data_IF_302794022250
#
_entry.id   IF_302794022250
#
_cell.length_a   1.000
_cell.length_b   1.000
_cell.length_c   1.000
_cell.angle_alpha   90.00
_cell.angle_beta   90.00
_cell.angle_gamma   90.00
#
_symmetry.space_group_name_H-M   'P 1'
#
loop_
_entity.id
_entity.type
_entity.pdbx_description
1 polymer ?
#
# COMPACT_ATOMS: atom_id res chain seq x y z
N UNK A 1 0.97 -0.99 22.55
CA UNK A 1 0.03 -1.90 21.85
C UNK A 1 0.82 -3.07 21.77
N UNK A 2 -0.06 -4.47 22.00
CA UNK A 2 0.79 -5.78 21.66
C UNK A 2 -0.08 -5.82 20.17
N UNK A 3 0.92 -5.69 19.36
CA UNK A 3 0.43 -6.35 18.08
C UNK A 3 0.12 -7.85 17.94
N UNK A 4 -0.84 -8.56 17.51
CA UNK A 4 -1.05 -9.68 16.84
C UNK A 4 -0.30 -10.68 16.20
N UNK A 5 -0.40 -11.42 15.60
CA UNK A 5 0.47 -12.72 15.84
C UNK A 5 1.30 -12.20 14.38
N UNK A 6 0.63 -11.22 12.88
CA UNK A 6 1.39 -10.87 11.92
C UNK A 6 2.55 -9.72 12.79
N UNK A 7 2.08 -8.71 13.49
CA UNK A 7 3.43 -8.11 13.92
C UNK A 7 4.01 -8.48 14.82
N UNK A 8 4.15 -9.50 15.55
CA UNK A 8 5.02 -10.52 16.64
C UNK A 8 5.71 -11.16 14.91
N UNK A 9 5.28 -12.01 14.06
CA UNK A 9 6.05 -12.20 12.58
C UNK A 9 6.28 -10.75 12.46
N UNK A 10 6.17 -9.64 11.86
CA UNK A 10 6.98 -8.91 11.70
C UNK A 10 8.23 -8.11 12.77
N UNK A 11 8.29 -8.25 14.01
CA UNK A 11 9.14 -8.07 14.87
C UNK A 11 10.64 -8.91 15.13
N UNK A 12 9.91 -10.12 14.38
CA UNK A 12 11.32 -11.19 15.02
C UNK A 12 12.06 -11.71 13.62
N UNK A 13 11.31 -10.57 12.44
CA UNK A 13 12.29 -10.76 10.84
C UNK A 13 13.11 -9.89 10.57
N UNK A 14 13.61 -8.84 12.01
CA UNK A 14 14.53 -8.15 12.14
C UNK A 14 15.25 -7.25 11.09
N UNK A 15 16.09 -8.37 10.05
CA UNK A 15 17.33 -7.66 8.89
C UNK A 15 16.74 -8.68 7.47
N UNK A 16 15.20 -9.39 7.54
CA UNK A 16 15.13 -10.26 6.64
C UNK A 16 13.76 -9.39 5.85
N UNK A 17 13.88 -8.73 4.89
CA UNK A 17 12.47 -7.48 4.41
C UNK A 17 11.87 -8.81 3.16
N UNK A 18 10.99 -8.44 3.74
CA UNK A 18 9.70 -9.23 2.82
C UNK A 18 10.25 -9.51 1.27
N UNK A 19 9.87 -10.96 0.83
CA UNK A 19 10.15 -11.07 -0.79
C UNK A 19 8.92 -10.43 -1.23
N UNK A 20 9.44 -10.29 -2.85
CA UNK A 20 8.49 -9.27 -3.57
C UNK A 20 6.56 -10.67 -3.73
N UNK A 21 7.14 -12.06 -3.43
CA UNK A 21 6.78 -13.35 -3.19
C UNK A 21 5.25 -13.32 -1.91
N UNK A 22 6.29 -12.97 -0.92
CA UNK A 22 6.27 -13.01 0.39
C UNK A 22 4.42 -11.77 0.48
N UNK A 23 5.03 -10.54 -0.06
CA UNK A 23 4.30 -9.38 -0.34
C UNK A 23 3.28 -9.48 -0.85
N UNK A 24 3.25 -10.57 -2.19
CA UNK A 24 1.83 -10.29 -3.37
C UNK A 24 1.06 -11.78 -2.20
N UNK A 25 1.64 -12.58 -1.42
CA UNK A 25 0.80 -13.40 -0.52
C UNK A 25 0.13 -12.30 0.02
N UNK A 26 0.48 -11.67 0.86
CA UNK A 26 -0.64 -10.83 1.99
C UNK A 26 -1.18 -9.65 1.33
N UNK A 27 -0.73 -9.48 0.27
CA UNK A 27 -1.72 -8.57 -0.66
C UNK A 27 -2.92 -8.99 -1.26
N UNK A 28 -2.71 -10.05 -1.68
CA UNK A 28 -3.67 -11.53 -2.05
C UNK A 28 -4.77 -11.64 -1.03
N UNK A 29 -4.28 -11.85 -0.14
CA UNK A 29 -4.87 -12.34 0.86
C UNK A 29 -6.28 -11.09 1.28
N UNK A 30 -5.06 -10.03 1.03
CA UNK A 30 -6.26 -8.56 1.95
C UNK A 30 -7.10 -8.73 0.03
N UNK A 31 -7.27 -8.77 -1.27
CA UNK A 31 -7.71 -8.65 -2.63
C UNK A 31 -8.92 -9.33 -2.02
N UNK A 32 -8.67 -10.76 -1.41
CA UNK A 32 -9.21 -11.76 -1.95
C UNK A 32 -10.76 -11.45 -0.40
N UNK A 33 -10.07 -10.39 0.81
CA UNK A 33 -11.04 -10.28 1.54
C UNK A 33 -11.71 -9.25 1.08
N UNK A 34 -11.36 -7.72 0.16
CA UNK A 34 -11.47 -6.84 -0.31
C UNK A 34 -12.80 -7.20 -1.38
N UNK A 35 -12.64 -7.89 -2.07
CA UNK A 35 -13.26 -8.67 -2.88
C UNK A 35 -14.43 -9.24 -2.91
N UNK A 36 -14.84 -10.19 -1.68
CA UNK A 36 -15.77 -10.63 -0.84
C UNK A 36 -16.47 -9.42 -0.29
N UNK A 37 -16.03 -8.19 0.33
CA UNK A 37 -16.60 -6.97 1.06
C UNK A 37 -17.66 -6.70 -0.05
N UNK A 38 -16.83 -6.16 -1.35
CA UNK A 38 -17.54 -5.56 -2.17
C UNK A 38 -18.80 -6.37 -3.00
N UNK A 39 -18.24 -7.90 -3.01
CA UNK A 39 -19.66 -8.98 -3.59
C UNK A 39 -20.60 -8.87 -2.33
N UNK A 40 -20.51 -8.26 -1.22
CA UNK A 40 -21.58 -8.01 -0.13
C UNK A 40 -22.11 -6.44 -0.01
N UNK A 41 -21.47 -5.60 -1.11
CA UNK A 41 -21.58 -4.20 -1.06
C UNK A 41 -21.32 -3.41 0.24
N UNK A 42 -20.56 -4.30 0.69
CA UNK A 42 -19.38 -3.35 1.76
C UNK A 42 -18.34 -2.65 1.35
N UNK A 43 -18.34 -1.46 1.08
CA UNK A 43 -17.41 -0.50 0.93
C UNK A 43 -15.86 -0.90 1.52
N UNK A 44 -15.18 -1.45 0.95
CA UNK A 44 -13.69 -1.53 1.05
C UNK A 44 -13.11 -0.55 0.36
N UNK A 45 -12.08 -0.16 1.12
CA UNK A 45 -10.99 1.18 0.72
C UNK A 45 -9.54 0.70 -0.14
N UNK A 46 -10.12 0.64 -1.12
CA UNK A 46 -8.85 0.77 -2.39
C UNK A 46 -7.69 1.44 -1.87
N UNK A 47 -7.77 2.79 -1.32
CA UNK A 47 -6.72 3.48 -1.09
C UNK A 47 -6.10 2.63 -0.18
N UNK A 48 -6.30 2.68 0.88
CA UNK A 48 -6.14 1.87 2.03
C UNK A 48 -5.07 0.83 1.95
N UNK A 49 -5.56 -0.07 0.94
CA UNK A 49 -4.53 -1.12 0.41
C UNK A 49 -3.61 -0.91 -0.62
N UNK A 50 -4.07 0.17 -0.85
CA UNK A 50 -2.46 0.77 -1.84
C UNK A 50 -0.97 1.36 -0.48
N UNK A 51 -1.94 2.05 0.64
CA UNK A 51 -1.08 2.37 1.57
C UNK A 51 0.04 0.89 1.95
N UNK A 52 -0.89 -0.14 2.30
CA UNK A 52 -0.65 -1.18 3.36
C UNK A 52 0.69 -1.57 1.64
N UNK A 53 0.24 -2.09 0.39
CA UNK A 53 0.99 -2.75 -0.42
C UNK A 53 2.33 -1.70 -0.62
N UNK A 54 2.20 -0.42 -0.23
CA UNK A 54 3.52 0.73 -0.60
C UNK A 54 4.43 0.09 0.98
N UNK A 55 3.78 -0.06 2.21
CA UNK A 55 4.50 -0.09 3.24
C UNK A 55 4.81 -1.52 3.45
N UNK A 56 4.96 -2.83 3.09
CA UNK A 56 4.69 -4.00 2.45
C UNK A 56 6.12 -4.06 1.76
N UNK A 57 5.93 -3.04 0.81
CA UNK A 57 7.73 -3.30 -0.33
C UNK A 57 8.55 -2.24 0.02
N UNK A 58 8.22 -1.19 0.93
CA UNK A 58 9.67 -0.47 1.13
C UNK A 58 9.15 -0.46 2.60
N UNK A 59 8.72 -0.63 3.64
CA UNK A 59 9.20 -0.03 5.03
C UNK A 59 8.53 1.07 5.78
N UNK A 60 7.97 2.05 4.87
CA UNK A 60 7.60 3.29 5.82
C UNK A 60 5.99 3.44 4.71
N UNK A 61 5.48 4.35 5.26
CA UNK A 61 3.99 5.37 4.96
C UNK A 61 4.44 5.80 3.26
N UNK A 62 3.73 6.07 2.45
CA UNK A 62 3.63 6.92 1.05
C UNK A 62 4.02 8.55 1.74
N UNK A 63 3.01 8.56 2.75
CA UNK A 63 2.47 9.78 3.53
C UNK A 63 3.26 10.07 4.58
N UNK A 64 4.27 10.94 4.51
CA UNK A 64 4.82 11.26 5.89
C UNK A 64 5.04 12.83 5.92
N UNK A 65 5.25 13.38 7.19
CA UNK A 65 5.88 14.94 7.25
C UNK A 65 7.35 15.01 6.16
N UNK A 66 7.52 15.60 5.67
CA UNK A 66 8.95 16.03 5.41
C UNK A 66 9.53 16.70 6.59
N UNK A 67 10.81 16.63 6.33
CA UNK A 67 12.03 17.54 7.65
C UNK A 67 11.32 18.57 7.63
N UNK A 68 10.98 18.91 8.45
CA UNK A 68 10.56 20.08 9.47
C UNK A 68 9.39 20.83 9.67
N UNK A 69 8.56 20.13 8.59
CA UNK A 69 7.00 19.99 8.46
C UNK A 69 6.23 19.41 9.50
N UNK A 70 6.05 19.48 10.75
CA UNK A 70 4.97 18.35 11.50
C UNK A 70 3.11 19.02 11.49
N UNK A 71 3.48 19.48 10.88
CA UNK A 71 1.89 20.57 11.08
C UNK A 71 0.66 18.85 10.46
N UNK A 72 -0.56 18.98 10.81
CA UNK A 72 -1.51 18.15 10.49
C UNK A 72 -1.84 18.66 9.05
N UNK A 73 -1.60 20.11 8.93
CA UNK A 73 -2.51 20.62 7.42
C UNK A 73 -1.19 20.21 6.15
N UNK A 74 0.08 19.83 6.51
CA UNK A 74 0.74 19.20 5.22
C UNK A 74 0.57 18.01 4.62
N UNK A 75 0.63 17.50 5.88
CA UNK A 75 0.16 15.96 5.85
C UNK A 75 -0.85 15.58 5.19
N UNK A 76 -2.19 16.57 5.68
CA UNK A 76 -3.48 16.33 4.81
C UNK A 76 -3.53 17.03 3.13
N UNK A 77 -2.20 17.81 3.11
CA UNK A 77 -2.29 18.33 1.52
C UNK A 77 -1.89 17.41 0.56
N UNK A 78 -0.52 16.89 1.30
CA UNK A 78 0.04 15.61 0.54
C UNK A 78 -1.08 14.40 0.20
N UNK A 79 -1.88 14.03 1.29
CA UNK A 79 -2.74 12.86 0.74
C UNK A 79 -3.91 13.69 -0.61
N UNK A 80 -4.20 14.73 -0.46
CA UNK A 80 -5.20 15.71 -1.13
C UNK A 80 -4.60 16.00 -2.27
N UNK A 81 -3.22 15.68 -2.86
CA UNK A 81 -2.66 16.07 -3.71
C UNK A 81 -1.66 15.20 -4.33
N UNK A 82 -1.98 13.08 -3.75
CA UNK A 82 -1.37 12.63 -3.87
C UNK A 82 0.21 12.93 -3.49
N UNK A 83 0.97 13.40 -3.51
CA UNK A 83 2.59 14.02 -2.85
C UNK A 83 2.82 12.70 -2.00
N UNK A 84 3.32 11.81 -2.82
CA UNK A 84 4.55 10.76 -2.57
C UNK A 84 4.90 9.79 -3.34
N UNK A 85 6.62 9.84 -3.15
CA UNK A 85 7.81 9.36 -4.30
C UNK A 85 8.08 7.71 -3.99
N UNK A 86 8.86 7.10 -4.86
CA UNK A 86 9.53 6.13 -4.60
C UNK A 86 11.01 6.31 -4.89
N UNK A 87 11.42 6.46 -3.70
CA UNK A 87 13.36 6.69 -3.55
C UNK A 87 13.80 5.74 -4.36
N UNK A 88 15.21 5.54 -4.70
CA UNK A 88 15.82 4.87 -5.35
C UNK A 88 16.12 3.61 -4.42
N UNK A 89 16.83 4.02 -3.23
CA UNK A 89 17.39 3.27 -2.36
C UNK A 89 16.48 2.27 -2.07
N UNK A 90 15.14 2.40 -1.95
CA UNK A 90 14.07 1.23 -1.30
C UNK A 90 13.46 0.66 -2.31
N UNK A 91 13.18 1.27 -3.31
CA UNK A 91 12.60 0.43 -4.25
C UNK A 91 13.21 0.25 -5.69
N UNK A 92 14.69 0.58 -6.00
CA UNK A 92 15.36 -0.25 -6.96
C UNK A 92 15.32 -1.31 -7.50
N UNK A 93 14.90 -2.42 -6.49
CA UNK A 93 14.71 -3.59 -6.90
C UNK A 93 12.84 -4.09 -7.03
N UNK A 94 12.34 -3.00 -7.21
CA UNK A 94 10.82 -3.11 -6.54
C UNK A 94 10.49 -2.81 -8.42
N UNK A 95 9.95 -4.19 -8.90
CA UNK A 95 9.06 -3.88 -10.41
C UNK A 95 8.01 -2.67 -10.37
N UNK A 96 8.38 -2.27 -11.73
CA UNK A 96 7.64 -1.12 -12.07
C UNK A 96 6.15 -1.10 -12.51
N UNK A 97 5.70 -2.30 -13.01
CA UNK A 97 4.30 -2.46 -12.31
C UNK A 97 3.88 -3.06 -11.27
N UNK A 98 4.47 -2.76 -10.45
CA UNK A 98 4.14 -2.46 -8.48
C UNK A 98 3.80 -1.37 -8.42
N UNK A 99 4.57 -0.79 -8.81
CA UNK A 99 4.76 0.84 -8.72
C UNK A 99 3.83 1.91 -9.35
N UNK A 100 3.00 0.92 -10.26
CA UNK A 100 2.28 1.46 -11.53
C UNK A 100 0.90 1.25 -10.75
N UNK A 101 0.60 -0.26 -10.17
CA UNK A 101 -0.28 -0.60 -9.99
C UNK A 101 -0.49 0.58 -8.08
N UNK A 102 0.53 0.33 -7.21
CA UNK A 102 0.11 1.48 -6.37
C UNK A 102 -0.23 3.09 -6.71
N UNK A 103 0.24 3.25 -7.72
CA UNK A 103 -0.45 4.58 -8.29
C UNK A 103 -2.04 4.58 -8.49
N UNK A 104 -2.09 3.60 -9.40
CA UNK A 104 -3.62 3.49 -9.72
C UNK A 104 -4.42 3.41 -8.27
N UNK A 105 -3.65 2.83 -7.27
CA UNK A 105 -4.47 2.90 -5.69
C UNK A 105 -4.72 3.71 -5.11
N UNK A 106 -3.87 4.50 -5.21
CA UNK A 106 -3.42 6.05 -4.55
C UNK A 106 -3.96 7.24 -5.62
N UNK A 107 -4.78 6.69 -6.46
CA UNK A 107 -5.78 7.86 -7.23
C UNK A 107 -6.48 8.63 -6.52
N UNK A 108 -5.94 10.26 -6.20
CA UNK A 108 -6.95 10.67 -5.28
C UNK A 108 -8.52 11.02 -5.73
N UNK A 109 -9.02 10.96 -7.14
CA UNK A 109 -10.22 10.97 -7.61
C UNK A 109 -10.48 9.85 -7.23
N UNK A 110 -11.86 8.74 -6.44
CA UNK A 110 -12.15 7.92 -6.50
C UNK A 110 -12.59 7.21 -7.88
N UNK A 111 -13.40 7.97 -8.76
CA UNK A 111 -14.04 7.86 -10.05
C UNK A 111 -13.00 7.34 -10.87
N UNK A 112 -11.41 7.90 -10.25
CA UNK A 112 -10.30 7.29 -11.41
C UNK A 112 -9.65 6.34 -10.87
N UNK A 113 -9.98 5.90 -9.90
CA UNK A 113 -8.96 4.98 -8.84
C UNK A 113 -9.85 3.49 -9.43
N UNK A 114 -8.23 2.82 -9.68
CA UNK A 114 -8.19 1.08 -10.10
C UNK A 114 -9.74 0.45 -9.81
N UNK A 115 -9.86 -0.41 -10.16
CA UNK A 115 -11.50 -1.58 -9.45
C UNK A 115 -10.56 -2.35 -8.62
N UNK A 116 -11.01 -3.30 -7.66
CA UNK A 116 -10.69 -4.20 -7.35
C UNK A 116 -10.79 -5.49 -8.54
N UNK A 117 -11.37 -5.62 -9.38
CA UNK A 117 -11.45 -6.69 -10.39
C UNK A 117 -10.15 -6.32 -11.28
N UNK A 118 -10.09 -4.95 -11.67
CA UNK A 118 -8.38 -4.82 -12.09
C UNK A 118 -7.31 -5.08 -11.47
N UNK A 119 -7.72 -4.96 -9.95
CA UNK A 119 -5.80 -5.00 -9.07
C UNK A 119 -6.34 -6.82 -9.06
N UNK A 120 -7.02 -7.77 -9.82
CA UNK A 120 -6.48 -8.89 -9.32
C UNK A 120 -5.96 -9.48 -10.76
N UNK A 121 -5.91 -8.48 -11.77
CA UNK A 121 -5.54 -8.98 -13.00
C UNK A 121 -3.91 -8.50 -13.08
N UNK A 122 -3.58 -7.86 -12.52
CA UNK A 122 -2.28 -7.36 -12.69
C UNK A 122 -1.40 -8.66 -12.21
N UNK A 123 -0.38 -8.85 -13.39
CA UNK A 123 1.10 -9.95 -12.64
C UNK A 123 1.55 -9.73 -11.16
N UNK A 124 1.79 -8.43 -10.65
CA UNK A 124 2.46 -8.30 -9.60
C UNK A 124 1.51 -8.50 -8.24
N UNK A 125 0.18 -8.80 -8.39
CA UNK A 125 -0.21 -9.49 -7.24
C UNK A 125 -1.09 -10.66 -7.96
#
# INVERSE_FOLDING_TARGET
MEGGELFNRIEKRNDNPYTERDAARYIWMVAQAVYHLHAMDIACDIWSMGVIMYILLCGYPPFFPKLGEYSSSSMRNRIKTGDYQFPDVEWKNISQEARSTIQRMLTVNPANRITIGEILTCSCI
#
